data_IF_516523360037
#
_entry.id   IF_516523360037
#
_cell.length_a   1.000
_cell.length_b   1.000
_cell.length_c   1.000
_cell.angle_alpha   90.00
_cell.angle_beta   90.00
_cell.angle_gamma   90.00
#
_symmetry.space_group_name_H-M   'P 1'
#
loop_
_entity.id
_entity.type
_entity.pdbx_description
1 polymer ?
#
# COMPACT_ATOMS: atom_id res chain seq x y z
N UNK A 1 -2.12 -9.96 12.72
CA UNK A 1 -3.26 -10.80 11.71
C UNK A 1 -3.05 -11.81 10.74
N UNK A 2 -4.00 -13.23 11.53
CA UNK A 2 -3.68 -14.58 11.03
C UNK A 2 -3.93 -14.05 8.97
N UNK A 3 -3.76 -14.99 8.17
CA UNK A 3 -3.98 -14.59 6.81
C UNK A 3 -4.92 -15.01 6.13
N UNK A 4 -5.51 -15.92 6.64
CA UNK A 4 -7.38 -15.72 6.87
C UNK A 4 -7.89 -15.11 6.95
N UNK A 5 -8.00 -14.06 8.29
CA UNK A 5 -8.78 -12.81 8.56
C UNK A 5 -8.06 -11.67 7.44
N UNK A 6 -6.75 -12.17 6.97
CA UNK A 6 -6.19 -10.85 6.18
C UNK A 6 -6.91 -11.28 4.86
N UNK A 7 -7.18 -12.18 3.82
CA UNK A 7 -8.14 -12.90 3.36
C UNK A 7 -9.49 -11.68 3.07
N UNK A 8 -10.26 -11.96 3.67
CA UNK A 8 -11.43 -11.68 4.42
C UNK A 8 -11.50 -10.00 4.27
N UNK A 9 -10.76 -9.31 4.65
CA UNK A 9 -10.34 -7.97 4.92
C UNK A 9 -9.70 -7.73 3.65
N UNK A 10 -9.32 -8.12 3.20
CA UNK A 10 -8.68 -7.64 1.33
C UNK A 10 -9.87 -7.57 0.58
N UNK A 11 -11.08 -8.76 0.67
CA UNK A 11 -11.94 -9.13 -0.28
C UNK A 11 -13.19 -8.33 0.16
N UNK A 12 -12.96 -7.71 1.17
CA UNK A 12 -14.29 -6.40 1.29
C UNK A 12 -13.23 -5.07 0.78
N UNK A 13 -12.19 -5.48 0.79
CA UNK A 13 -11.42 -3.83 0.22
C UNK A 13 -11.38 -3.41 -1.10
N UNK A 14 -11.62 -4.99 -1.75
CA UNK A 14 -11.56 -4.90 -3.14
C UNK A 14 -13.01 -4.65 -3.88
N UNK A 15 -14.18 -4.95 -3.06
CA UNK A 15 -15.39 -4.72 -3.23
C UNK A 15 -15.58 -3.31 -2.99
N UNK A 16 -14.62 -2.99 -2.39
CA UNK A 16 -15.50 -1.47 -1.95
C UNK A 16 -14.04 -0.72 -2.91
N UNK A 17 -12.98 -0.69 -2.99
CA UNK A 17 -12.45 0.27 -4.31
C UNK A 17 -10.45 -0.93 -4.89
N UNK A 18 -10.49 -0.78 -5.45
CA UNK A 18 -9.36 -1.63 -6.07
C UNK A 18 -7.96 -0.96 -5.87
N UNK A 19 -8.08 0.34 -5.63
CA UNK A 19 -6.68 1.09 -4.82
C UNK A 19 -6.81 0.68 -3.83
N UNK A 20 -7.91 0.96 -2.84
CA UNK A 20 -8.01 0.72 -1.23
C UNK A 20 -7.14 -0.47 -1.38
N UNK A 21 -7.49 -1.41 -1.92
CA UNK A 21 -7.27 -3.00 -1.68
C UNK A 21 -5.74 -3.30 -1.83
N UNK A 22 -5.30 -2.85 -2.98
CA UNK A 22 -3.75 -2.76 -3.39
C UNK A 22 -2.95 -2.13 -2.24
N UNK A 23 -3.21 -0.90 -1.70
CA UNK A 23 -2.54 -0.40 -0.52
C UNK A 23 -2.52 -0.73 0.31
N UNK A 24 -3.38 -1.57 0.79
CA UNK A 24 -3.70 -2.97 1.94
C UNK A 24 -2.64 -3.71 1.68
N UNK A 25 -2.60 -4.74 0.91
CA UNK A 25 -1.57 -5.40 0.42
C UNK A 25 -0.08 -4.99 0.69
N UNK A 26 0.13 -3.69 -0.17
CA UNK A 26 1.39 -3.03 0.46
C UNK A 26 1.57 -3.09 1.67
N UNK A 27 0.54 -2.53 2.90
CA UNK A 27 0.71 -2.41 4.30
C UNK A 27 0.78 -3.96 5.08
N UNK A 28 0.53 -4.99 4.47
CA UNK A 28 0.84 -6.03 4.89
C UNK A 28 2.27 -7.02 4.32
N UNK A 29 2.57 -6.70 3.28
CA UNK A 29 3.51 -7.15 2.59
C UNK A 29 4.98 -6.46 2.95
N UNK A 30 5.05 -5.16 2.71
CA UNK A 30 6.12 -4.06 3.18
C UNK A 30 5.82 -3.48 4.49
N UNK A 31 5.12 -3.88 5.64
CA UNK A 31 4.64 -2.76 6.38
C UNK A 31 5.02 -1.34 6.42
N UNK A 32 4.06 -0.79 5.82
CA UNK A 32 4.15 0.91 5.02
C UNK A 32 2.94 1.29 6.15
N UNK A 33 3.47 2.16 6.47
CA UNK A 33 2.50 3.42 7.50
C UNK A 33 1.59 4.22 6.40
N UNK A 34 0.24 4.67 7.34
CA UNK A 34 -0.38 5.27 6.54
C UNK A 34 -0.17 6.27 5.72
N UNK A 35 0.83 7.34 5.68
CA UNK A 35 1.12 8.17 4.63
C UNK A 35 2.02 7.58 3.59
N UNK A 36 3.01 6.49 4.08
CA UNK A 36 3.68 5.92 2.64
C UNK A 36 2.77 5.13 1.98
N UNK A 37 1.74 4.30 2.44
CA UNK A 37 0.15 4.03 1.91
C UNK A 37 -0.55 5.19 0.73
N UNK A 38 -0.34 5.83 1.36
CA UNK A 38 -1.36 6.70 0.75
C UNK A 38 -0.79 7.30 -0.83
N UNK A 39 0.79 7.45 -0.15
CA UNK A 39 1.60 7.96 -1.01
C UNK A 39 2.40 7.48 -2.16
N UNK A 40 2.30 5.95 -2.05
CA UNK A 40 3.22 4.54 -2.74
C UNK A 40 2.64 5.03 -4.16
N UNK A 41 1.99 5.16 -4.82
CA UNK A 41 2.05 5.63 -6.01
C UNK A 41 3.32 6.19 -6.88
N UNK A 42 3.86 6.89 -6.59
CA UNK A 42 4.92 7.79 -6.89
C UNK A 42 5.98 6.80 -6.80
N UNK A 43 5.94 5.41 -5.70
CA UNK A 43 7.43 4.37 -5.96
C UNK A 43 7.41 3.62 -6.78
N UNK A 44 6.25 3.05 -7.46
CA UNK A 44 5.92 2.03 -7.96
C UNK A 44 6.50 1.19 -8.70
N UNK A 45 6.73 2.70 -9.81
CA UNK A 45 8.00 2.72 -11.24
C UNK A 45 9.41 2.09 -10.25
N UNK A 46 9.76 3.11 -9.48
CA UNK A 46 11.10 2.31 -8.60
C UNK A 46 11.17 1.11 -8.02
N UNK A 47 9.97 0.61 -7.23
CA UNK A 47 9.79 -0.70 -6.68
C UNK A 47 10.08 -1.81 -7.85
N UNK A 48 9.25 -1.70 -8.95
CA UNK A 48 9.10 -2.34 -10.33
C UNK A 48 10.85 -2.71 -10.82
N UNK A 49 11.33 -1.97 -10.96
CA UNK A 49 12.82 -2.09 -11.50
C UNK A 49 13.63 -2.62 -10.03
N UNK A 50 13.30 -2.20 -8.84
CA UNK A 50 13.89 -2.77 -7.26
C UNK A 50 13.65 -4.30 -7.20
N UNK A 51 12.55 -4.69 -7.75
CA UNK A 51 12.44 -6.02 -7.79
C UNK A 51 13.02 -7.07 -8.64
N UNK A 52 13.28 -6.70 -9.17
CA UNK A 52 14.64 -7.37 -10.00
C UNK A 52 15.59 -7.67 -10.38
N UNK A 53 16.40 -6.85 -8.88
CA UNK A 53 17.61 -6.68 -8.49
C UNK A 53 17.45 -7.87 -7.36
N UNK A 54 18.89 -8.14 -7.15
CA UNK A 54 19.40 -9.43 -6.59
C UNK A 54 19.05 -9.04 -4.79
N UNK A 55 19.08 -7.81 -4.50
CA UNK A 55 19.47 -6.91 -3.12
C UNK A 55 17.90 -7.13 -2.56
N UNK A 56 16.62 -7.42 -3.25
CA UNK A 56 15.43 -7.72 -2.75
C UNK A 56 15.24 -6.63 -1.49
N UNK A 57 15.50 -5.48 -1.77
CA UNK A 57 15.24 -3.85 -0.99
C UNK A 57 14.12 -3.28 -1.52
N UNK A 58 13.64 -2.83 -1.25
CA UNK A 58 12.73 -1.42 -1.53
C UNK A 58 13.03 -0.13 -0.66
N UNK A 59 12.91 0.60 -1.79
CA UNK A 59 12.85 1.88 -1.08
C UNK A 59 11.45 2.86 -0.88
N UNK A 60 11.18 3.29 0.57
CA UNK A 60 10.17 3.58 0.88
C UNK A 60 10.78 5.15 1.35
N UNK A 61 9.61 5.93 0.67
CA UNK A 61 10.53 7.52 0.99
C UNK A 61 9.24 8.36 1.70
N UNK A 62 8.22 8.62 1.55
CA UNK A 62 7.07 8.95 1.99
C UNK A 62 7.13 8.80 3.94
N UNK A 63 8.24 9.97 4.82
CA UNK A 63 7.79 9.71 5.89
C UNK A 63 7.31 11.31 6.61
N UNK A 64 6.73 11.36 7.53
CA UNK A 64 5.94 12.56 7.92
C UNK A 64 6.59 13.77 8.49
N UNK A 65 7.99 13.31 8.86
CA UNK A 65 8.88 14.78 8.99
C UNK A 65 10.70 14.48 9.16
N UNK A 66 10.80 14.77 8.22
CA UNK A 66 12.64 14.38 8.27
C UNK A 66 13.06 13.32 7.77
N UNK A 67 12.17 11.85 7.51
CA UNK A 67 12.95 10.76 7.92
C UNK A 67 13.33 10.42 6.39
N UNK A 68 14.39 10.44 6.11
CA UNK A 68 15.01 9.64 4.68
C UNK A 68 14.70 8.54 4.47
N UNK A 69 15.10 7.96 3.10
CA UNK A 69 13.96 6.87 2.50
C UNK A 69 14.95 5.47 3.68
N UNK A 70 13.22 4.97 4.05
CA UNK A 70 13.35 3.76 4.50
C UNK A 70 14.02 2.37 3.78
N UNK A 71 14.66 1.73 3.91
CA UNK A 71 15.27 0.37 3.08
C UNK A 71 13.83 -0.67 3.87
N UNK A 72 12.89 -1.50 3.44
CA UNK A 72 12.40 -2.30 3.78
C UNK A 72 12.51 -3.70 2.89
N UNK A 73 13.06 -4.78 3.92
CA UNK A 73 13.61 -6.01 2.95
C UNK A 73 12.05 -6.68 1.88
N UNK A 74 12.30 -7.79 1.30
CA UNK A 74 11.04 -7.91 0.38
C UNK A 74 11.04 -9.26 0.87
N UNK A 75 9.99 -9.86 1.12
CA UNK A 75 10.27 -11.58 1.84
C UNK A 75 8.91 -12.55 0.87
N UNK A 76 8.42 -11.77 0.01
CA UNK A 76 7.63 -12.58 -0.94
C UNK A 76 7.70 -11.52 -1.86
N UNK A 77 8.72 -11.82 -2.74
CA UNK A 77 8.84 -10.88 -4.10
C UNK A 77 7.99 -11.13 -5.01
N UNK A 78 7.31 -12.73 -5.31
CA UNK A 78 6.26 -12.72 -6.16
C UNK A 78 4.99 -12.33 -5.60
N UNK A 79 4.55 -11.70 -4.53
CA UNK A 79 3.68 -11.41 -4.11
C UNK A 79 3.83 -9.87 -4.02
N UNK A 80 4.71 -9.43 -4.10
CA UNK A 80 5.37 -8.28 -4.21
C UNK A 80 4.51 -7.66 -5.31
N UNK A 81 5.29 -8.17 -6.45
CA UNK A 81 5.95 -7.91 -7.86
C UNK A 81 3.82 -7.60 -8.36
N UNK A 82 3.17 -8.82 -7.83
CA UNK A 82 2.23 -8.41 -8.42
C UNK A 82 1.39 -7.48 -8.14
N UNK A 83 1.52 -7.10 -6.56
CA UNK A 83 0.66 -5.99 -6.12
C UNK A 83 1.45 -4.34 -6.53
N UNK A 84 2.40 -5.09 -7.30
CA UNK A 84 3.29 -3.65 -7.90
C UNK A 84 2.36 -3.22 -9.12
N UNK A 85 2.43 -4.54 -10.15
CA UNK A 85 1.19 -4.36 -11.48
C UNK A 85 0.07 -3.80 -11.25
N UNK A 86 -0.72 -4.82 -10.69
CA UNK A 86 -1.67 -3.89 -9.71
C UNK A 86 -1.99 -3.08 -9.66
N UNK A 87 -1.13 -2.35 -8.73
CA UNK A 87 -0.96 -1.22 -8.38
C UNK A 87 -1.12 -0.13 -9.40
N UNK A 88 0.14 -0.04 -10.82
CA UNK A 88 0.15 0.29 -11.47
C UNK A 88 -0.78 0.31 -12.54
N UNK A 89 -1.57 -0.81 -12.87
CA UNK A 89 -2.35 -0.86 -13.60
C UNK A 89 -4.03 0.31 -12.44
N UNK A 90 -3.88 -0.27 -11.90
CA UNK A 90 -5.13 0.83 -10.86
C UNK A 90 -4.65 2.32 -10.80
N UNK A 91 -3.62 3.08 -10.89
CA UNK A 91 -3.04 4.31 -10.88
C UNK A 91 -2.70 4.60 -12.57
N UNK A 92 -3.03 4.14 -13.49
CA UNK A 92 -2.63 4.18 -15.01
C UNK A 92 -3.91 4.77 -15.19
N UNK A 93 -5.59 4.18 -14.60
CA UNK A 93 -6.77 4.81 -14.72
C UNK A 93 -7.13 5.33 -13.66
N UNK A 94 -6.43 5.94 -12.70
CA UNK A 94 -6.33 7.27 -12.16
C UNK A 94 -5.65 8.73 -11.81
N UNK A 95 -5.29 9.05 -12.82
CA UNK A 95 -4.15 9.88 -12.71
C UNK A 95 -3.05 9.84 -12.47
N UNK A 96 -2.42 8.45 -11.91
CA UNK A 96 -1.44 8.14 -10.92
C UNK A 96 -1.49 8.22 -9.29
N UNK A 97 -3.02 7.79 -9.36
CA UNK A 97 -3.46 7.90 -7.67
C UNK A 97 -3.90 6.35 -7.27
N UNK A 98 -3.90 5.98 -6.43
CA UNK A 98 -4.36 4.50 -6.05
C UNK A 98 -5.75 4.77 -5.02
N UNK A 99 -5.58 6.24 -4.42
CA UNK A 99 -6.59 6.48 -3.97
C UNK A 99 -6.77 7.69 -4.05
N UNK A 100 -8.38 7.94 -4.94
CA UNK A 100 -8.94 8.84 -5.99
C UNK A 100 -9.61 9.61 -5.07
N UNK A 101 -8.68 10.87 -4.60
CA UNK A 101 -8.93 12.09 -3.56
C UNK A 101 -7.93 12.95 -4.57
N UNK A 102 -8.40 14.52 -3.92
CA UNK A 102 -8.21 15.44 -4.61
C UNK A 102 -6.63 16.14 -3.93
N UNK A 103 -6.68 15.62 -2.49
CA UNK A 103 -5.31 16.21 -1.90
C UNK A 103 -5.28 15.03 -0.72
N UNK A 104 -3.88 14.94 -0.25
CA UNK A 104 -3.34 13.87 0.78
C UNK A 104 -3.99 13.81 2.06
N UNK A 105 -4.67 14.88 2.22
CA UNK A 105 -5.53 14.94 3.99
C UNK A 105 -6.65 14.53 3.35
N UNK A 106 -7.42 14.03 2.25
CA UNK A 106 -8.51 13.92 2.06
C UNK A 106 -8.40 12.00 1.80
N UNK A 107 -7.29 11.60 1.27
CA UNK A 107 -6.56 10.25 0.95
C UNK A 107 -6.37 9.39 2.17
N UNK A 108 -5.65 10.39 3.29
CA UNK A 108 -5.21 10.06 4.33
C UNK A 108 -6.95 9.85 5.41
N UNK A 109 -7.95 10.94 5.48
CA UNK A 109 -9.28 10.37 5.83
C UNK A 109 -10.04 9.28 5.29
N UNK A 110 -9.87 9.33 3.79
CA UNK A 110 -10.56 7.96 3.15
C UNK A 110 -9.71 6.78 3.58
N UNK A 111 -7.92 6.61 3.56
CA UNK A 111 -7.56 5.11 4.45
C UNK A 111 -8.16 5.39 5.46
N UNK A 112 -8.01 5.93 6.95
CA UNK A 112 -8.61 6.07 8.19
C UNK A 112 -9.74 5.11 8.28
N UNK A 113 -11.19 6.13 7.42
CA UNK A 113 -12.16 5.82 7.63
C UNK A 113 -12.60 4.10 6.84
N UNK A 114 -11.80 3.94 6.03
CA UNK A 114 -12.06 2.49 5.34
C UNK A 114 -11.37 1.35 5.82
N UNK A 115 -10.42 1.51 6.51
CA UNK A 115 -9.57 0.56 7.25
C UNK A 115 -10.93 0.10 8.17
N UNK A 116 -11.14 1.19 9.28
CA UNK A 116 -12.38 0.96 10.18
C UNK A 116 -13.46 0.51 9.73
N UNK A 117 -13.46 0.78 8.76
CA UNK A 117 -15.34 0.13 8.17
C UNK A 117 -15.45 -1.60 7.80
N UNK A 118 -13.93 -1.70 7.12
CA UNK A 118 -13.34 -3.23 6.74
C UNK A 118 -13.28 -4.02 7.77
N UNK A 119 -13.07 -3.37 9.40
CA UNK A 119 -13.04 -4.51 10.62
C UNK A 119 -11.14 -4.21 11.32
N UNK A 120 -10.51 -3.23 10.50
CA UNK A 120 -9.04 -2.64 10.71
C UNK A 120 -9.28 -1.79 12.35
N UNK A 121 -9.39 -2.35 13.27
CA UNK A 121 -9.40 -1.47 14.58
C UNK A 121 -8.15 -2.05 15.47
N UNK A 122 -7.92 -1.06 16.39
CA UNK A 122 -6.96 -1.06 17.84
C UNK A 122 -5.67 -1.70 17.01
N UNK A 123 -4.99 -2.75 17.59
CA UNK A 123 -4.16 -3.68 17.16
C UNK A 123 -3.44 -4.13 15.44
N UNK A 124 -5.11 -4.34 15.28
CA UNK A 124 -4.94 -4.68 13.92
C UNK A 124 -4.89 -3.40 12.77
N UNK A 125 -4.83 -2.19 13.36
CA UNK A 125 -4.92 -1.22 12.56
C UNK A 125 -3.68 -0.77 11.93
N UNK A 126 -3.62 -0.56 10.64
CA UNK A 126 -2.08 -0.31 10.13
C UNK A 126 -1.21 0.79 10.77
N UNK A 127 -0.17 1.14 10.87
CA UNK A 127 0.25 2.39 11.34
C UNK A 127 0.52 3.50 10.71
#
# INVERSE_FOLDING_TARGET
MPDSTFQVVHQKALERDAGFAVTLKFARLLGLRSQEMVQCSASLKSWRKQLEQPELKLHVVFSTKGGGPRQTRVLDVAAVEEAVEQAIAVAEQREGRLIDKPDLKQAMNYWRIHTTKIGLKGCHSPP
#
